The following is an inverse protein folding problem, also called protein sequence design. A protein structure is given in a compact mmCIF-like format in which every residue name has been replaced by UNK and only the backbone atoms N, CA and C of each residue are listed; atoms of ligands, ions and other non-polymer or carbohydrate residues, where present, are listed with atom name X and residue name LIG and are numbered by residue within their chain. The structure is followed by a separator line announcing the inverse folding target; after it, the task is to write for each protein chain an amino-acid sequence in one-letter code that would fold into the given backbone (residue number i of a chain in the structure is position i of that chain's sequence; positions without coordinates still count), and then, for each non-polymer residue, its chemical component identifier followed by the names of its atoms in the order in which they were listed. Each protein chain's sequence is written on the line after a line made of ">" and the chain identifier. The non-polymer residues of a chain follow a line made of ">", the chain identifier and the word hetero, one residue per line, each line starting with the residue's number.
data_IF_734038191973
#
_entry.id   IF_734038191973
#
_cell.length_a   1.000
_cell.length_b   1.000
_cell.length_c   1.000
_cell.angle_alpha   90.00
_cell.angle_beta   90.00
_cell.angle_gamma   90.00
#
_symmetry.space_group_name_H-M   'P 1'
#
loop_
_entity.id
_entity.type
_entity.pdbx_description
1 polymer ?
#
# COMPACT_ATOMS: atom_id res chain seq x y z
N UNK A 1 -5.76 -8.80 -11.54
CA UNK A 1 -4.51 -8.65 -11.11
C UNK A 1 -3.44 -9.57 -11.27
N UNK A 2 -2.35 -9.05 -12.35
CA UNK A 2 -1.14 -10.20 -12.18
C UNK A 2 -0.79 -10.29 -11.07
N UNK A 3 -0.04 -11.59 -10.51
CA UNK A 3 0.67 -11.91 -9.79
C UNK A 3 2.09 -11.50 -9.12
N UNK A 4 2.77 -11.15 -10.58
CA UNK A 4 3.77 -10.20 -10.81
C UNK A 4 3.83 -8.68 -10.06
N UNK A 5 2.55 -8.26 -10.34
CA UNK A 5 2.51 -6.99 -9.78
C UNK A 5 2.54 -6.72 -8.54
N UNK A 6 2.53 -8.26 -7.48
CA UNK A 6 2.46 -8.10 -6.39
C UNK A 6 3.80 -8.03 -5.46
N UNK A 7 4.10 -7.88 -4.25
CA UNK A 7 5.09 -7.75 -3.35
C UNK A 7 4.86 -8.22 -2.11
N UNK A 8 5.62 -8.57 -1.15
CA UNK A 8 5.87 -9.54 0.11
C UNK A 8 5.12 -8.60 0.99
N UNK A 9 4.06 -9.20 1.89
CA UNK A 9 3.36 -8.01 2.73
C UNK A 9 2.28 -7.27 1.85
N UNK A 10 2.14 -7.38 0.74
CA UNK A 10 1.11 -6.60 0.00
C UNK A 10 -0.56 -7.26 0.86
N UNK A 11 -1.14 -6.53 1.09
CA UNK A 11 -2.84 -6.81 1.10
C UNK A 11 -3.66 -7.28 0.10
N UNK A 12 -4.23 -8.32 -0.36
CA UNK A 12 -4.90 -8.64 -1.49
C UNK A 12 -6.44 -9.34 -0.67
N UNK A 13 -7.08 -9.44 -1.83
CA UNK A 13 -8.37 -10.18 -1.30
C UNK A 13 -8.53 -11.49 -2.03
N UNK A 14 -8.79 -12.84 -1.61
CA UNK A 14 -9.34 -13.80 -2.44
C UNK A 14 -11.13 -13.47 -3.00
N UNK A 15 -11.79 -14.33 -3.82
CA UNK A 15 -12.81 -14.30 -4.38
C UNK A 15 -14.27 -13.90 -3.42
N UNK A 16 -14.11 -13.85 -1.88
CA UNK A 16 -14.89 -14.30 -1.20
C UNK A 16 -14.73 -12.55 -0.39
N UNK A 17 -13.86 -11.87 -0.68
CA UNK A 17 -13.24 -10.24 0.37
C UNK A 17 -12.81 -10.96 1.44
N UNK A 18 -12.16 -12.19 1.39
CA UNK A 18 -11.71 -12.11 2.93
C UNK A 18 -9.59 -11.79 2.27
N UNK A 19 -9.48 -10.80 3.56
CA UNK A 19 -8.27 -10.15 3.78
C UNK A 19 -7.19 -11.32 3.34
N UNK A 20 -6.12 -11.07 2.43
CA UNK A 20 -4.66 -12.18 2.64
C UNK A 20 -3.48 -11.29 2.29
N UNK A 21 -2.17 -11.29 3.12
CA UNK A 21 -1.01 -11.04 2.98
C UNK A 21 -0.10 -11.87 1.98
N UNK A 22 0.29 -11.07 1.30
CA UNK A 22 1.44 -11.91 -0.07
C UNK A 22 2.70 -12.33 0.74
N UNK A 23 2.93 -13.69 0.80
CA UNK A 23 4.08 -14.15 1.22
C UNK A 23 5.35 -14.53 0.34
N UNK A 24 4.56 -14.81 -0.50
CA UNK A 24 5.77 -15.06 -1.69
C UNK A 24 5.51 -14.93 -3.17
N UNK A 25 6.06 -14.19 -4.24
CA UNK A 25 5.94 -13.94 -5.50
C UNK A 25 7.03 -14.57 -6.50
N UNK A 26 6.01 -15.18 -7.56
CA UNK A 26 7.02 -16.11 -8.14
C UNK A 26 6.18 -14.91 -10.02
N UNK A 27 6.59 -15.28 -11.08
CA UNK A 27 6.14 -14.97 -12.53
C UNK A 27 5.19 -14.81 -12.39
N UNK A 28 4.14 -15.90 -12.41
CA UNK A 28 2.76 -16.09 -12.70
C UNK A 28 1.78 -16.77 -11.53
N UNK A 29 2.88 -16.64 -10.04
CA UNK A 29 2.02 -17.22 -9.11
C UNK A 29 2.36 -16.43 -7.47
N UNK A 30 1.78 -16.58 -6.75
CA UNK A 30 1.68 -15.73 -5.65
C UNK A 30 1.22 -16.87 -4.27
N UNK A 31 1.70 -16.58 -3.28
CA UNK A 31 1.29 -17.03 -2.05
C UNK A 31 0.89 -16.32 -1.09
N UNK A 32 -0.15 -16.46 -0.33
CA UNK A 32 -0.51 -15.42 0.81
C UNK A 32 -1.50 -16.17 2.09
N UNK A 33 -1.47 -15.92 2.97
CA UNK A 33 -1.83 -16.01 4.31
C UNK A 33 -2.76 -14.93 4.92
N UNK A 34 -3.54 -15.55 5.83
CA UNK A 34 -4.32 -14.54 6.65
C UNK A 34 -4.25 -15.35 8.23
N UNK A 35 -4.80 -14.30 8.91
CA UNK A 35 -4.87 -15.01 10.27
C UNK A 35 -4.94 -16.09 10.81
N UNK A 36 -4.38 -16.92 11.96
CA UNK A 36 -4.54 -18.37 11.35
C UNK A 36 -4.78 -19.33 10.54
N UNK A 37 -4.19 -19.32 9.87
CA UNK A 37 -3.48 -20.00 8.36
C UNK A 37 -2.23 -20.36 7.67
N UNK A 38 -1.12 -19.56 8.43
CA UNK A 38 0.20 -19.56 8.32
C UNK A 38 0.88 -20.46 7.30
N UNK A 39 0.47 -21.64 7.95
CA UNK A 39 0.54 -23.10 7.68
C UNK A 39 0.10 -23.46 6.48
N UNK A 40 -0.95 -22.57 5.66
CA UNK A 40 -1.35 -23.96 4.80
C UNK A 40 -1.50 -22.34 4.00
N UNK A 41 -0.47 -21.90 3.54
CA UNK A 41 -0.79 -20.57 2.59
C UNK A 41 -1.53 -21.04 1.30
N UNK A 42 -2.49 -19.46 0.96
CA UNK A 42 -3.65 -19.40 -0.40
C UNK A 42 -2.55 -19.52 -1.51
N UNK A 43 -2.78 -20.20 -2.86
CA UNK A 43 -1.82 -19.89 -3.72
C UNK A 43 -3.03 -19.23 -4.56
N UNK A 44 -2.31 -18.50 -5.69
CA UNK A 44 -2.67 -17.62 -6.70
C UNK A 44 -2.07 -17.82 -7.61
N UNK A 45 -2.74 -18.04 -8.64
CA UNK A 45 -2.25 -17.94 -10.06
C UNK A 45 -2.89 -16.94 -11.14
N UNK A 46 -2.10 -16.47 -11.74
CA UNK A 46 -2.15 -15.63 -13.12
C UNK A 46 -3.45 -16.24 -14.27
N UNK A 47 -3.28 -17.45 -14.35
CA UNK A 47 -4.16 -18.26 -15.18
C UNK A 47 -5.68 -18.66 -14.46
N UNK A 48 -5.65 -19.28 -13.40
CA UNK A 48 -7.43 -19.76 -12.99
C UNK A 48 -7.52 -19.05 -11.75
N UNK A 49 -6.86 -18.41 -10.76
CA UNK A 49 -7.37 -17.43 -9.55
C UNK A 49 -6.23 -16.72 -9.27
N UNK A 50 -6.51 -15.00 -9.84
CA UNK A 50 -5.92 -14.34 -9.73
C UNK A 50 -6.08 -13.34 -8.64
N UNK A 51 -5.26 -13.12 -7.55
CA UNK A 51 -5.85 -12.23 -6.49
C UNK A 51 -6.70 -10.47 -7.06
N UNK A 52 -7.56 -10.51 -5.61
CA UNK A 52 -8.38 -9.23 -6.10
C UNK A 52 -7.79 -7.86 -5.31
N UNK A 53 -7.72 -6.80 -5.60
CA UNK A 53 -7.29 -5.95 -5.18
C UNK A 53 -8.26 -5.42 -4.07
N UNK A 54 -7.91 -4.77 -3.14
CA UNK A 54 -8.29 -4.13 -1.86
C UNK A 54 -8.45 -2.55 -1.72
N UNK A 55 -9.98 -2.15 -2.07
CA UNK A 55 -9.81 -0.11 -2.16
C UNK A 55 -9.33 0.29 -1.08
N UNK A 56 -8.96 1.00 -0.87
CA UNK A 56 -8.70 1.84 0.10
C UNK A 56 -9.69 3.24 0.90
N UNK A 57 -10.16 2.76 1.76
CA UNK A 57 -11.15 3.76 2.65
C UNK A 57 -10.67 4.64 3.82
N UNK A 58 -11.05 5.76 3.62
CA UNK A 58 -10.92 6.48 5.13
C UNK A 58 -10.68 5.44 6.02
N UNK A 59 -11.70 4.54 6.45
CA UNK A 59 -11.37 3.93 8.02
C UNK A 59 -9.82 3.31 7.89
N UNK A 60 -9.64 2.90 6.79
CA UNK A 60 -8.52 1.86 6.59
C UNK A 60 -6.75 3.20 6.96
N UNK A 61 -7.37 4.29 6.28
CA UNK A 61 -6.01 5.27 6.56
C UNK A 61 -6.25 5.92 7.76
N UNK A 62 -7.18 6.03 8.56
CA UNK A 62 -7.50 6.49 9.82
C UNK A 62 -6.74 5.72 11.07
N UNK A 63 -7.33 4.07 10.83
CA UNK A 63 -6.59 3.50 11.80
C UNK A 63 -5.37 3.06 11.41
N UNK A 64 -4.31 3.59 10.24
CA UNK A 64 -3.22 3.37 9.97
C UNK A 64 -2.81 5.16 10.48
N UNK A 65 -2.91 5.74 10.94
CA UNK A 65 -2.42 7.12 11.71
C UNK A 65 -2.19 8.11 10.62
N UNK A 66 -3.22 7.84 9.76
CA UNK A 66 -3.64 9.23 9.30
C UNK A 66 -4.89 9.86 9.46
N UNK A 67 -4.29 11.48 9.48
CA UNK A 67 -5.46 12.13 10.08
C UNK A 67 -6.45 12.28 8.92
N UNK A 68 -8.02 12.18 9.29
CA UNK A 68 -8.89 12.01 8.28
C UNK A 68 -10.04 13.88 8.35
N UNK A 69 -10.03 14.69 7.45
CA UNK A 69 -10.79 16.02 7.52
C UNK A 69 -11.84 15.40 6.43
N UNK A 70 -13.54 15.23 6.34
CA UNK A 70 -13.73 15.41 5.92
C UNK A 70 -14.18 14.39 4.81
N UNK A 71 -14.50 14.77 3.57
CA UNK A 71 -14.72 13.82 2.53
C UNK A 71 -12.85 13.75 1.88
N UNK A 72 -12.23 14.76 2.80
CA UNK A 72 -10.65 14.94 1.52
C UNK A 72 -10.00 14.27 3.33
N UNK A 73 -9.20 13.53 2.70
CA UNK A 73 -8.08 13.14 3.36
C UNK A 73 -6.50 14.30 3.01
N UNK A 74 -6.22 15.02 3.85
CA UNK A 74 -5.28 15.76 3.53
C UNK A 74 -4.19 15.62 4.80
N UNK A 75 -3.12 14.46 4.11
CA UNK A 75 -2.68 13.69 5.43
C UNK A 75 -0.94 14.11 5.13
N UNK A 76 -0.85 14.88 6.44
CA UNK A 76 0.64 15.41 6.72
C UNK A 76 0.99 14.33 7.37
N UNK A 77 1.75 13.28 6.88
CA UNK A 77 2.73 11.96 7.95
C UNK A 77 3.67 12.74 8.20
N UNK A 78 4.19 14.25 7.56
CA UNK A 78 4.87 14.83 7.36
C UNK A 78 6.22 15.14 8.45
N UNK A 79 5.40 15.55 9.62
CA UNK A 79 6.16 16.10 10.99
C UNK A 79 6.58 14.73 11.93
N UNK A 80 6.08 13.71 11.54
CA UNK A 80 6.65 12.01 12.27
C UNK A 80 7.17 11.30 11.49
N UNK A 81 7.01 11.78 10.26
CA UNK A 81 7.84 11.03 8.91
C UNK A 81 8.78 11.45 8.53
N UNK A 82 9.47 11.98 8.74
CA UNK A 82 10.56 12.53 8.04
C UNK A 82 11.94 11.00 7.99
N UNK A 83 11.67 10.85 6.50
CA UNK A 83 12.77 9.34 6.11
C UNK A 83 13.98 10.41 6.19
N UNK A 84 14.99 9.90 7.17
CA UNK A 84 16.25 10.24 6.49
C UNK A 84 16.76 11.39 5.70
N UNK A 85 16.12 12.35 5.42
CA UNK A 85 16.75 13.53 3.68
C UNK A 85 16.08 12.75 2.94
N UNK A 86 14.82 12.03 2.69
CA UNK A 86 14.25 11.39 1.62
C UNK A 86 13.24 11.84 1.45
N UNK A 87 12.39 12.49 1.67
CA UNK A 87 11.14 12.78 2.00
C UNK A 87 9.96 12.60 2.53
N UNK A 88 8.93 13.76 2.63
CA UNK A 88 7.53 12.94 3.32
C UNK A 88 6.60 12.89 2.24
N UNK A 89 5.96 11.69 2.85
CA UNK A 89 4.60 11.44 1.98
C UNK A 89 3.43 12.15 2.63
N UNK A 90 2.61 12.75 1.64
CA UNK A 90 1.17 13.49 1.26
C UNK A 90 0.71 12.88 0.33
N UNK A 91 -0.87 12.50 1.44
CA UNK A 91 -1.64 11.76 1.00
C UNK A 91 -3.21 12.75 0.46
N UNK A 92 -3.14 13.04 -0.67
CA UNK A 92 -4.89 13.63 -0.65
C UNK A 92 -6.04 12.81 -1.19
N UNK A 93 -7.12 12.34 -0.35
CA UNK A 93 -8.05 11.71 -1.04
C UNK A 93 -9.26 12.35 -1.83
N UNK A 94 -9.50 12.54 -2.79
CA UNK A 94 -10.30 12.90 -3.31
C UNK A 94 -11.89 12.05 -4.34
N UNK A 95 -12.70 12.64 -3.74
CA UNK A 95 -13.66 11.82 -4.89
C UNK A 95 -13.97 10.24 -4.73
N UNK A 96 -13.39 9.70 -3.80
CA UNK A 96 -12.99 8.09 -3.85
C UNK A 96 -11.36 7.79 -4.49
N UNK A 97 -10.72 8.57 -5.08
CA UNK A 97 -9.56 8.76 -5.56
C UNK A 97 -8.27 9.13 -4.70
N UNK A 98 -7.18 8.32 -4.28
CA UNK A 98 -6.48 8.62 -3.48
C UNK A 98 -5.38 8.87 -4.15
N UNK A 99 -4.34 10.29 -3.69
CA UNK A 99 -3.49 10.68 -4.73
C UNK A 99 -2.14 10.41 -3.71
N UNK A 100 -0.89 10.10 -3.86
CA UNK A 100 0.17 10.10 -3.24
C UNK A 100 1.17 10.99 -3.27
N UNK A 101 1.44 11.73 -2.85
CA UNK A 101 2.53 13.08 -3.70
C UNK A 101 4.13 12.50 -2.32
N UNK A 102 4.78 12.28 -3.23
CA UNK A 102 5.97 11.75 -2.27
C UNK A 102 6.90 13.28 -2.74
N UNK A 103 7.35 13.95 -1.54
CA UNK A 103 8.31 14.90 -1.57
C UNK A 103 9.41 14.09 -1.16
N UNK A 104 10.65 14.32 -2.15
CA UNK A 104 12.15 13.89 -2.71
C UNK A 104 12.45 15.19 -2.65
N UNK A 105 14.06 14.96 -1.81
CA UNK A 105 14.65 16.06 -1.27
C UNK A 105 16.13 15.65 -2.29
N UNK A 106 16.69 15.65 -3.63
CA UNK A 106 17.78 14.66 -3.76
C UNK A 106 18.94 15.34 -3.07
N UNK A 107 20.26 14.79 -3.05
CA UNK A 107 21.63 15.10 -2.79
C UNK A 107 22.13 16.43 -3.16
N UNK A 108 21.54 16.96 -4.11
CA UNK A 108 21.67 18.47 -4.56
C UNK A 108 20.69 19.67 -3.96
N UNK A 109 20.36 19.15 -2.78
CA UNK A 109 18.95 20.14 -1.78
C UNK A 109 18.09 20.53 -3.09
N UNK A 110 17.78 19.89 -3.90
CA UNK A 110 16.33 19.90 -4.86
C UNK A 110 15.32 19.21 -4.68
N UNK A 111 14.02 20.03 -4.88
CA UNK A 111 13.06 18.78 -4.51
C UNK A 111 11.97 18.45 -5.40
N UNK A 112 11.40 17.80 -5.43
CA UNK A 112 10.79 17.21 -6.27
C UNK A 112 9.64 16.41 -6.07
N UNK A 113 8.39 16.82 -6.53
CA UNK A 113 6.95 16.12 -5.82
C UNK A 113 6.82 14.90 -7.40
N UNK A 114 6.41 13.56 -6.30
CA UNK A 114 6.07 12.28 -7.19
C UNK A 114 4.95 11.93 -7.06
N UNK A 115 3.50 12.54 -8.18
CA UNK A 115 2.44 11.94 -7.67
C UNK A 115 1.93 10.75 -8.29
N UNK A 116 1.57 9.74 -7.19
CA UNK A 116 1.25 8.40 -7.89
C UNK A 116 0.08 8.04 -7.11
N UNK A 117 -1.20 8.21 -8.35
CA UNK A 117 -2.39 7.55 -7.79
C UNK A 117 -2.59 6.15 -7.38
N UNK A 118 -3.23 6.17 -5.92
CA UNK A 118 -3.33 4.63 -5.59
C UNK A 118 -5.01 5.29 -5.39
N UNK A 119 -5.44 3.59 -5.86
CA UNK A 119 -6.90 3.14 -6.04
C UNK A 119 -7.16 2.31 -4.99
N UNK A 120 -5.58 1.37 -4.46
CA UNK A 120 -5.76 0.00 -3.85
C UNK A 120 -4.55 -0.11 -2.81
N UNK A 121 -5.15 -0.76 -1.96
CA UNK A 121 -4.35 -0.94 -0.27
C UNK A 121 -2.94 -1.24 -1.38
N UNK A 122 -2.57 -2.22 -2.03
CA UNK A 122 -1.29 -2.50 -2.30
C UNK A 122 -0.49 -1.74 -3.31
N UNK A 123 -0.94 -0.79 -3.70
CA UNK A 123 -0.10 0.16 -4.86
C UNK A 123 -0.24 1.33 -2.87
N UNK A 124 -0.32 1.30 -2.60
CA UNK A 124 0.21 2.53 -1.64
C UNK A 124 0.97 1.82 -0.64
N UNK A 125 0.86 0.60 -0.60
CA UNK A 125 1.94 -0.31 0.65
C UNK A 125 3.24 -0.26 -0.19
N UNK A 126 3.38 -0.28 -1.68
CA UNK A 126 4.76 -0.09 -2.70
C UNK A 126 4.90 0.97 -2.65
N UNK A 127 4.31 1.97 -3.08
CA UNK A 127 4.73 3.59 -2.49
C UNK A 127 5.15 3.52 -1.22
N UNK A 128 4.71 3.13 -0.26
CA UNK A 128 5.53 2.98 1.15
C UNK A 128 6.62 2.85 1.46
N UNK A 129 6.93 1.27 0.28
CA UNK A 129 8.22 1.22 0.33
C UNK A 129 9.26 1.49 -0.45
N UNK A 130 8.88 2.48 -1.61
CA UNK A 130 9.64 3.20 -2.34
C UNK A 130 10.13 4.64 -1.54
N UNK A 131 9.34 4.92 -1.18
CA UNK A 131 9.71 5.58 0.63
C UNK A 131 10.69 5.58 1.65
N UNK A 132 10.63 4.39 1.62
CA UNK A 132 11.76 3.59 2.77
C UNK A 132 10.59 3.47 3.86
N UNK A 133 9.51 3.44 3.76
CA UNK A 133 8.80 3.32 5.42
C UNK A 133 8.34 1.96 5.10
N UNK A 134 9.36 0.82 4.99
CA UNK A 134 8.74 -0.56 4.78
C UNK A 134 7.89 -1.24 6.17
N UNK A 135 8.45 -1.12 7.21
CA UNK A 135 7.61 -1.20 8.58
C UNK A 135 6.26 -1.00 8.46
N UNK A 136 5.86 0.53 8.11
CA UNK A 136 4.22 0.90 7.96
C UNK A 136 3.27 -0.11 6.86
N UNK A 137 4.22 -0.17 5.72
CA UNK A 137 3.55 -0.99 4.53
C UNK A 137 3.76 -2.17 5.06
N UNK A 138 4.81 -2.99 5.78
CA UNK A 138 4.15 -4.32 6.00
C UNK A 138 3.27 -4.24 7.08
N UNK A 139 3.08 -3.47 7.53
CA UNK A 139 2.10 -3.35 8.50
C UNK A 139 0.95 -2.77 8.71
N UNK A 140 0.62 -2.53 7.59
CA UNK A 140 -0.27 -1.68 7.25
C UNK A 140 -1.76 -2.73 7.89
N UNK A 141 -2.78 -1.75 8.07
CA UNK A 141 -3.99 -2.64 8.54
C UNK A 141 -4.79 -2.36 8.03
N UNK A 142 -5.91 -3.22 7.77
CA UNK A 142 -6.97 -3.69 7.05
C UNK A 142 -8.24 -3.19 7.45
#
# INVERSE_FOLDING_TARGET
>A
MLCKELQYGDWVSAGGGLPMQITNVGDDYAYATWEGNEGDPWEYDDKDCQPSPIEITHEMLGANGWIVYDSRVLINLGSSISIKNEGNIHLEFKEGELSVWLDYENSDGEYADILVPCKYVHQLQQVLRLARMTDMANNFKI
#
